data_IF_089574610764
#
_entry.id   IF_089574610764
#
_cell.length_a   1.000
_cell.length_b   1.000
_cell.length_c   1.000
_cell.angle_alpha   90.00
_cell.angle_beta   90.00
_cell.angle_gamma   90.00
#
_symmetry.space_group_name_H-M   'P 1'
#
loop_
_entity.id
_entity.type
_entity.pdbx_description
1 polymer ?
#
# COMPACT_ATOMS: atom_id res chain seq x y z
N UNK A 1 24.95 20.67 17.07
CA UNK A 1 23.99 19.35 16.87
C UNK A 1 24.39 18.27 17.67
N UNK A 2 24.46 17.33 18.74
CA UNK A 2 25.77 16.54 19.39
C UNK A 2 24.84 14.99 19.18
N UNK A 3 25.52 14.40 18.26
CA UNK A 3 25.18 12.84 17.83
C UNK A 3 25.15 12.05 19.22
N UNK A 4 24.62 10.98 19.12
CA UNK A 4 24.01 10.40 20.06
C UNK A 4 25.20 8.95 20.42
N UNK A 5 25.22 8.83 21.76
CA UNK A 5 26.34 7.22 22.13
C UNK A 5 26.60 6.27 20.90
N UNK A 6 25.18 5.90 20.58
CA UNK A 6 25.08 5.04 19.83
C UNK A 6 25.67 5.00 18.33
N UNK A 7 25.35 6.19 17.55
CA UNK A 7 26.01 6.79 16.33
C UNK A 7 27.03 7.06 16.23
N UNK A 8 27.68 7.57 17.09
CA UNK A 8 29.46 7.61 17.97
C UNK A 8 29.84 6.07 17.57
N UNK A 9 29.66 4.94 18.29
CA UNK A 9 29.48 4.24 18.31
C UNK A 9 29.81 3.00 16.86
N UNK A 10 28.87 3.74 15.83
CA UNK A 10 28.71 2.72 14.02
C UNK A 10 30.26 3.41 13.55
N UNK A 11 29.80 4.70 13.63
CA UNK A 11 30.89 5.52 12.92
C UNK A 11 32.03 5.22 13.24
N UNK A 12 32.74 4.58 14.50
CA UNK A 12 34.12 4.63 14.83
C UNK A 12 34.28 2.94 14.04
N UNK A 13 33.11 1.85 14.18
CA UNK A 13 33.84 0.72 13.40
C UNK A 13 33.93 0.26 11.83
N UNK A 14 33.48 1.81 11.26
CA UNK A 14 33.41 1.93 9.88
C UNK A 14 34.78 2.00 9.72
N UNK A 15 35.71 2.80 10.50
CA UNK A 15 36.93 3.61 10.32
C UNK A 15 37.98 2.48 9.76
N UNK A 16 37.71 1.06 10.81
CA UNK A 16 39.14 0.41 11.29
C UNK A 16 39.07 -1.15 9.90
N UNK A 17 38.29 -1.45 9.16
CA UNK A 17 38.07 -2.28 8.29
C UNK A 17 37.51 -1.92 6.51
N UNK A 18 39.23 -2.28 6.60
CA UNK A 18 38.78 -2.46 4.46
C UNK A 18 38.72 -1.38 3.45
N UNK A 19 39.21 -1.05 2.52
CA UNK A 19 39.72 -0.17 1.18
C UNK A 19 38.74 -1.20 0.48
N UNK A 20 37.30 -0.79 0.58
CA UNK A 20 36.67 -1.14 -0.45
C UNK A 20 35.84 0.04 -1.26
N UNK A 21 36.15 0.21 -2.33
CA UNK A 21 35.93 1.33 -3.57
C UNK A 21 33.82 2.00 -2.96
N UNK A 22 33.86 3.15 -2.87
CA UNK A 22 32.89 3.55 -2.92
C UNK A 22 32.06 3.44 -1.29
N UNK A 23 32.43 4.33 0.10
CA UNK A 23 31.15 4.80 0.80
C UNK A 23 30.05 4.74 0.54
N UNK A 24 29.21 3.45 -0.18
CA UNK A 24 27.96 3.60 0.12
C UNK A 24 27.06 3.18 1.22
N UNK A 25 26.05 4.25 1.79
CA UNK A 25 25.43 3.68 2.87
C UNK A 25 24.94 2.38 2.54
N UNK A 26 24.80 1.13 3.44
CA UNK A 26 23.74 -0.02 3.43
C UNK A 26 22.16 0.77 3.38
N UNK A 27 21.19 0.61 3.02
CA UNK A 27 19.51 0.64 2.97
C UNK A 27 19.35 0.08 4.56
N UNK A 28 19.81 -0.33 5.45
CA UNK A 28 20.21 -0.89 6.48
C UNK A 28 20.73 0.44 7.96
N UNK A 29 22.02 0.54 6.89
CA UNK A 29 22.50 2.26 7.48
C UNK A 29 21.78 3.47 7.55
N UNK A 30 21.18 3.65 6.61
CA UNK A 30 19.97 4.87 6.22
C UNK A 30 18.88 4.53 6.86
N UNK A 31 18.50 3.96 7.13
CA UNK A 31 17.19 3.16 8.35
C UNK A 31 17.21 3.46 9.54
N UNK A 32 18.67 2.98 10.43
CA UNK A 32 19.08 3.49 11.50
C UNK A 32 19.06 5.03 11.77
N UNK A 33 19.33 5.69 10.66
CA UNK A 33 19.78 6.67 10.87
C UNK A 33 18.34 7.83 11.10
N UNK A 34 17.07 7.15 10.66
CA UNK A 34 16.23 7.55 10.66
C UNK A 34 15.30 7.51 11.63
N UNK A 35 15.50 6.35 12.05
CA UNK A 35 15.10 5.81 13.35
C UNK A 35 15.53 6.77 14.69
N UNK A 36 16.51 7.39 14.68
CA UNK A 36 16.79 8.25 15.27
C UNK A 36 16.99 9.18 15.50
N UNK A 37 16.47 9.89 14.19
CA UNK A 37 16.33 11.25 13.55
C UNK A 37 14.91 11.95 14.05
N UNK A 38 13.93 10.81 13.84
CA UNK A 38 12.57 10.65 13.83
C UNK A 38 12.13 11.49 15.07
N UNK A 39 12.13 12.50 15.59
CA UNK A 39 10.82 13.02 16.33
C UNK A 39 9.43 13.70 15.29
N UNK A 40 9.07 12.24 15.73
CA UNK A 40 7.70 12.69 14.73
C UNK A 40 7.52 10.88 14.00
N UNK A 41 7.42 9.65 15.32
CA UNK A 41 7.47 8.31 14.47
C UNK A 41 5.50 8.85 14.37
N UNK A 42 5.46 8.13 13.37
CA UNK A 42 3.85 7.84 12.72
C UNK A 42 3.55 7.16 14.26
N UNK A 43 2.48 7.78 15.27
CA UNK A 43 1.78 7.18 16.44
C UNK A 43 1.41 5.76 15.89
N UNK A 44 1.80 4.82 16.81
CA UNK A 44 1.12 3.34 16.64
C UNK A 44 0.18 3.13 16.21
N UNK A 45 -0.60 2.47 15.24
CA UNK A 45 -1.59 2.31 14.68
C UNK A 45 -2.51 1.72 15.81
N UNK A 46 -3.33 2.57 15.90
CA UNK A 46 -4.50 1.81 17.23
C UNK A 46 -5.07 0.89 16.85
N UNK A 47 -5.60 0.22 17.61
CA UNK A 47 -6.32 -0.96 17.16
C UNK A 47 -7.94 -0.74 16.32
N UNK A 48 -8.42 0.68 17.25
CA UNK A 48 -9.76 1.09 16.72
C UNK A 48 -9.57 1.71 15.42
N UNK A 49 -7.97 2.37 15.18
CA UNK A 49 -7.68 2.45 13.26
C UNK A 49 -7.48 0.74 12.73
N UNK A 50 -6.82 0.32 13.13
CA UNK A 50 -7.06 -0.93 12.52
C UNK A 50 -8.17 -1.85 12.34
N UNK A 51 -9.02 -2.03 13.17
CA UNK A 51 -10.50 -2.53 12.81
C UNK A 51 -11.64 -1.15 12.03
N UNK A 52 -11.30 -0.17 11.38
CA UNK A 52 -11.58 0.51 11.12
C UNK A 52 -11.50 0.67 9.69
N UNK A 53 -9.69 -0.04 9.14
CA UNK A 53 -9.34 -0.58 7.90
C UNK A 53 -10.02 -1.97 7.54
N UNK A 54 -9.71 -2.46 8.27
CA UNK A 54 -10.37 -4.17 8.01
C UNK A 54 -11.76 -3.63 7.83
N UNK A 55 -12.72 -3.29 8.13
CA UNK A 55 -13.97 -2.61 7.54
C UNK A 55 -14.42 -2.16 6.25
N UNK A 56 -13.34 -1.28 6.53
CA UNK A 56 -13.16 -0.32 4.55
C UNK A 56 -12.77 -1.28 3.75
N UNK A 57 -12.47 -2.94 3.93
CA UNK A 57 -11.23 -3.50 3.15
C UNK A 57 -12.77 -5.17 3.05
N UNK A 58 -13.79 -4.84 3.79
CA UNK A 58 -14.16 -6.59 4.05
C UNK A 58 -13.98 -7.22 4.42
N UNK A 59 -12.48 -7.62 5.53
CA UNK A 59 -12.31 -8.05 6.04
C UNK A 59 -12.47 -8.50 7.43
N UNK A 60 -13.07 -9.59 8.10
CA UNK A 60 -13.60 -10.20 9.00
C UNK A 60 -11.88 -10.31 9.87
N UNK A 61 -11.55 -9.55 10.92
CA UNK A 61 -10.80 -9.48 11.59
C UNK A 61 -10.85 -9.85 13.14
N UNK A 62 -12.18 -9.59 13.23
CA UNK A 62 -13.07 -9.81 15.08
C UNK A 62 -13.17 -11.13 15.41
N UNK A 63 -13.75 -12.44 14.09
CA UNK A 63 -14.22 -13.29 14.20
C UNK A 63 -13.12 -14.60 14.21
N UNK A 64 -11.95 -14.36 13.18
CA UNK A 64 -10.78 -15.29 13.19
C UNK A 64 -9.65 -15.46 14.13
N UNK A 65 -9.30 -16.31 13.90
CA UNK A 65 -7.72 -17.06 14.80
C UNK A 65 -6.51 -15.93 14.17
N UNK A 66 -6.81 -14.50 13.87
CA UNK A 66 -5.96 -13.47 13.69
C UNK A 66 -5.29 -13.11 14.70
N UNK A 67 -3.78 -13.31 14.93
CA UNK A 67 -2.82 -12.58 15.65
C UNK A 67 -2.86 -11.02 15.24
N UNK A 68 -4.06 -10.46 15.94
CA UNK A 68 -4.58 -9.03 15.78
C UNK A 68 -3.16 -7.70 15.99
N UNK A 69 -2.04 -8.35 16.92
CA UNK A 69 -0.65 -7.90 17.51
C UNK A 69 0.09 -8.05 16.52
N UNK A 70 0.00 -8.98 15.96
CA UNK A 70 1.05 -9.36 15.17
C UNK A 70 0.71 -8.60 13.18
N UNK A 71 -0.41 -8.23 13.03
CA UNK A 71 -0.65 -7.64 12.28
C UNK A 71 -0.95 -6.24 12.27
N UNK A 72 -1.14 -5.56 13.30
CA UNK A 72 -1.08 -4.44 13.75
C UNK A 72 0.28 -3.92 13.53
N UNK A 73 1.44 -4.31 14.47
CA UNK A 73 3.02 -4.49 14.24
C UNK A 73 3.07 -4.78 12.76
N UNK A 74 2.88 -5.34 11.71
CA UNK A 74 3.31 -5.44 10.80
C UNK A 74 2.89 -4.14 9.70
N UNK A 75 1.37 -4.09 9.58
CA UNK A 75 1.09 -2.98 9.41
C UNK A 75 1.48 -1.59 9.87
N UNK A 76 1.42 -1.19 11.08
CA UNK A 76 2.09 -0.19 11.07
C UNK A 76 3.30 0.45 10.99
N UNK A 77 4.59 -1.01 10.76
CA UNK A 77 5.98 -0.97 10.06
C UNK A 77 5.58 -0.70 8.85
N UNK A 78 4.87 -1.31 8.01
CA UNK A 78 4.52 -0.32 6.47
C UNK A 78 4.20 0.48 6.28
N UNK A 79 3.16 1.30 7.04
CA UNK A 79 3.18 2.61 7.16
C UNK A 79 4.15 3.51 7.59
N UNK A 80 4.99 3.19 8.30
CA UNK A 80 6.38 3.90 8.75
C UNK A 80 7.32 3.95 8.08
N UNK A 81 7.80 2.61 7.15
CA UNK A 81 8.49 2.93 6.15
C UNK A 81 7.99 3.53 4.44
N UNK A 82 6.36 3.80 4.76
CA UNK A 82 6.04 4.93 3.51
C UNK A 82 5.76 6.28 4.15
N UNK A 83 6.02 6.22 5.57
CA UNK A 83 5.91 7.84 6.27
C UNK A 83 7.52 8.33 5.71
N UNK A 84 8.55 7.29 5.26
CA UNK A 84 10.30 7.78 4.62
C UNK A 84 9.87 8.74 3.41
N UNK A 85 9.05 7.99 2.84
CA UNK A 85 8.95 8.83 1.30
C UNK A 85 7.89 10.13 1.30
N UNK A 86 7.60 10.77 2.17
CA UNK A 86 7.17 11.71 2.75
C UNK A 86 7.91 12.68 3.28
N UNK A 87 9.06 12.35 3.54
CA UNK A 87 10.45 12.82 3.90
C UNK A 87 11.26 13.30 2.47
N UNK A 88 11.08 12.89 1.19
CA UNK A 88 11.89 12.66 0.45
C UNK A 88 11.73 13.50 -0.63
N UNK A 89 12.41 14.66 -0.86
CA UNK A 89 12.07 15.72 -1.53
C UNK A 89 12.08 15.61 -3.17
N UNK A 90 10.99 15.63 -3.83
CA UNK A 90 10.14 15.10 -5.13
C UNK A 90 11.06 15.72 -6.70
N UNK A 91 12.48 16.68 -5.90
CA UNK A 91 12.94 17.35 -7.18
C UNK A 91 12.79 17.05 -8.50
N UNK A 92 13.23 15.26 -8.51
CA UNK A 92 13.41 15.13 -10.22
C UNK A 92 12.11 14.14 -10.70
N UNK A 93 11.15 13.91 -10.04
CA UNK A 93 10.13 13.17 -10.83
C UNK A 93 8.91 13.91 -11.22
N UNK A 94 9.08 14.33 -12.72
CA UNK A 94 8.32 14.90 -13.53
C UNK A 94 6.48 14.06 -13.42
N UNK A 95 5.73 15.02 -13.22
CA UNK A 95 4.82 14.24 -12.61
C UNK A 95 3.99 13.84 -14.28
N UNK A 96 5.05 13.56 -15.18
CA UNK A 96 4.18 13.01 -16.51
C UNK A 96 5.12 12.10 -16.11
N UNK A 97 5.60 10.82 -15.86
CA UNK A 97 6.32 10.03 -15.53
C UNK A 97 5.74 8.90 -14.59
N UNK A 98 4.78 9.44 -13.85
CA UNK A 98 3.96 8.31 -12.88
C UNK A 98 2.73 8.29 -13.80
N UNK A 99 2.39 8.78 -15.26
CA UNK A 99 0.86 8.31 -15.83
C UNK A 99 1.66 7.29 -16.90
N UNK A 100 1.11 6.03 -17.17
CA UNK A 100 1.42 5.42 -18.14
C UNK A 100 1.75 6.46 -19.20
N UNK A 101 2.38 6.42 -19.82
CA UNK A 101 2.82 7.07 -21.27
C UNK A 101 1.60 6.66 -22.38
N UNK A 102 1.32 8.27 -22.92
CA UNK A 102 -0.02 7.39 -23.80
C UNK A 102 0.56 6.89 -24.99
N UNK A 103 0.48 5.69 -24.87
CA UNK A 103 1.22 4.82 -25.87
C UNK A 103 0.02 4.93 -27.20
N UNK A 104 -0.15 5.71 -27.79
CA UNK A 104 -1.29 6.48 -29.13
C UNK A 104 -0.71 7.79 -28.74
N UNK A 105 -0.47 8.81 -30.02
CA UNK A 105 0.13 9.86 -29.71
C UNK A 105 -0.94 11.10 -29.46
N UNK A 106 -0.22 12.12 -28.62
CA UNK A 106 -1.38 13.22 -28.22
C UNK A 106 -2.24 12.80 -27.64
N UNK A 107 -2.34 12.72 -26.25
CA UNK A 107 -2.71 13.65 -25.19
C UNK A 107 -4.66 13.83 -25.61
N UNK A 108 -4.74 12.67 -26.22
CA UNK A 108 -6.77 12.58 -25.73
C UNK A 108 -7.00 10.89 -25.06
N UNK A 109 -8.07 11.25 -24.04
CA UNK A 109 -8.31 10.27 -23.93
C UNK A 109 -8.94 8.95 -24.90
N UNK A 110 -8.61 7.88 -24.47
CA UNK A 110 -9.22 6.85 -25.64
C UNK A 110 -11.02 6.59 -25.29
N UNK A 111 -11.74 7.40 -26.00
CA UNK A 111 -12.98 7.37 -26.42
C UNK A 111 -13.42 6.18 -27.10
N UNK A 112 -14.48 5.47 -26.59
CA UNK A 112 -15.29 4.28 -26.82
C UNK A 112 -16.08 4.78 -27.67
N UNK A 113 -15.97 4.44 -29.15
CA UNK A 113 -17.42 4.40 -30.04
C UNK A 113 -18.71 4.01 -29.11
N UNK A 114 -19.74 4.85 -29.99
CA UNK A 114 -21.02 4.65 -29.09
C UNK A 114 -21.96 3.36 -30.31
N UNK A 115 -21.08 2.05 -30.13
CA UNK A 115 -21.76 1.26 -31.11
C UNK A 115 -22.68 0.11 -30.02
N UNK A 116 -23.82 -0.31 -30.31
CA UNK A 116 -24.35 -1.13 -29.54
C UNK A 116 -23.66 -2.36 -29.75
N UNK A 117 -23.43 -3.06 -28.99
CA UNK A 117 -22.85 -5.01 -29.03
C UNK A 117 -23.76 -5.61 -28.75
N UNK A 118 -24.17 -6.54 -29.35
CA UNK A 118 -25.69 -7.66 -29.04
C UNK A 118 -24.69 -8.38 -28.26
N UNK A 119 -25.38 -8.88 -27.10
CA UNK A 119 -24.80 -10.07 -26.26
C UNK A 119 -25.27 -11.33 -27.29
N UNK A 120 -24.15 -12.60 -27.48
CA UNK A 120 -24.15 -13.56 -27.68
C UNK A 120 -25.44 -14.52 -27.12
N UNK A 121 -26.00 -15.68 -27.75
CA UNK A 121 -27.11 -16.18 -27.67
C UNK A 121 -27.30 -16.57 -26.13
N UNK A 122 -26.12 -16.91 -26.00
CA UNK A 122 -25.34 -17.88 -24.14
C UNK A 122 -25.14 -16.56 -23.30
N UNK A 123 -25.62 -15.42 -23.41
CA UNK A 123 -24.70 -14.35 -22.87
C UNK A 123 -25.53 -14.83 -21.65
N UNK A 124 -26.67 -14.57 -20.94
CA UNK A 124 -27.40 -15.01 -19.55
C UNK A 124 -26.98 -15.90 -19.39
N UNK A 125 -26.65 -17.08 -19.66
CA UNK A 125 -26.09 -18.15 -18.99
C UNK A 125 -24.83 -18.09 -18.56
N UNK A 126 -23.48 -17.10 -19.46
CA UNK A 126 -22.29 -17.30 -19.33
C UNK A 126 -22.25 -16.29 -18.02
N UNK A 127 -23.28 -14.90 -17.87
CA UNK A 127 -23.17 -13.84 -17.09
C UNK A 127 -23.45 -14.73 -15.59
N UNK A 128 -24.27 -15.77 -15.50
CA UNK A 128 -24.21 -16.01 -14.26
C UNK A 128 -23.93 -17.69 -13.92
N UNK A 129 -22.52 -18.30 -14.72
CA UNK A 129 -22.21 -19.15 -14.93
C UNK A 129 -21.52 -19.68 -13.38
N UNK A 130 -20.61 -18.46 -12.68
CA UNK A 130 -19.68 -18.17 -11.35
C UNK A 130 -20.44 -17.90 -10.39
N UNK A 131 -22.07 -17.68 -10.63
CA UNK A 131 -22.51 -17.32 -9.52
C UNK A 131 -23.27 -17.97 -8.24
N UNK A 132 -22.25 -17.84 -7.47
CA UNK A 132 -22.73 -19.19 -5.79
C UNK A 132 -24.28 -19.16 -5.71
N UNK A 133 -25.18 -18.53 -5.62
CA UNK A 133 -26.51 -18.40 -5.71
C UNK A 133 -27.17 -17.46 -6.96
N UNK A 134 -28.29 -18.25 -7.43
CA UNK A 134 -28.76 -17.35 -9.00
C UNK A 134 -30.52 -17.94 -8.50
N UNK A 135 -31.16 -16.69 -8.70
CA UNK A 135 -32.78 -17.28 -8.92
C UNK A 135 -33.36 -16.18 -9.68
N UNK A 136 -34.19 -16.78 -10.73
CA UNK A 136 -35.39 -15.87 -12.05
C UNK A 136 -34.21 -15.10 -12.67
N UNK A 137 -32.95 -15.59 -13.14
CA UNK A 137 -32.15 -14.95 -13.85
C UNK A 137 -31.18 -13.55 -13.01
N UNK A 138 -31.12 -13.73 -12.20
CA UNK A 138 -30.85 -12.58 -11.34
C UNK A 138 -30.00 -13.61 -9.89
N UNK A 139 -28.43 -12.71 -9.41
CA UNK A 139 -27.57 -13.18 -8.63
C UNK A 139 -28.21 -13.16 -7.53
N UNK A 140 -28.23 -14.09 -6.47
CA UNK A 140 -28.63 -13.95 -5.03
C UNK A 140 -27.73 -13.48 -3.64
N UNK A 141 -27.99 -12.34 -3.29
CA UNK A 141 -27.68 -11.90 -2.09
C UNK A 141 -28.26 -11.58 -0.52
N UNK A 142 -27.38 -11.82 0.38
CA UNK A 142 -28.13 -11.62 1.72
C UNK A 142 -28.77 -10.13 1.95
N UNK A 143 -30.15 -9.84 2.63
CA UNK A 143 -30.62 -8.70 2.25
C UNK A 143 -29.83 -7.80 2.86
N UNK A 144 -29.82 -6.79 1.85
CA UNK A 144 -29.03 -5.24 2.49
C UNK A 144 -29.83 -4.54 3.39
N UNK A 145 -29.65 -4.80 4.77
CA UNK A 145 -30.27 -4.29 6.06
C UNK A 145 -29.57 -2.58 5.87
N UNK A 146 -30.69 -1.31 4.93
CA UNK A 146 -30.59 -0.56 5.09
C UNK A 146 -30.60 0.03 6.85
N UNK A 147 -29.49 0.04 7.35
CA UNK A 147 -28.97 0.74 8.94
C UNK A 147 -30.55 2.27 8.66
N UNK A 148 -31.38 2.38 9.53
CA UNK A 148 -32.24 3.29 9.63
C UNK A 148 -31.38 4.22 10.71
#
# INVERSE_FOLDING_TARGET
MSLGPRARGILMRIKSKDKISQSRWSVHDLRLLHEDAVEGAAEPLSDEELLRLAKLAHLDIEGGNFDRTALRRDVGAIMNCMALLQTTDLHDVSKQDMYAPATGGKGSARLREDVVTEGGPKMQAQVLENAQETAHGQFVVPLVNRKS
#
